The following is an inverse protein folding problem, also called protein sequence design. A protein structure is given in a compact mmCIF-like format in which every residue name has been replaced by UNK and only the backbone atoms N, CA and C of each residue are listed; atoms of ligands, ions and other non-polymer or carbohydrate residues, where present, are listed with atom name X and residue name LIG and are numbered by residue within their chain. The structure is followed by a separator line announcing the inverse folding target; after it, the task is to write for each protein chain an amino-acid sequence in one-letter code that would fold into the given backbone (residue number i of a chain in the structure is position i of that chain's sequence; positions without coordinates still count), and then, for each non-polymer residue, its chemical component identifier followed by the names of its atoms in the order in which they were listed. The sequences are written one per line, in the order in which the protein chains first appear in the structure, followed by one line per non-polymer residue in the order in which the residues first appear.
data_IF_236714894706
#
_entry.id   IF_236714894706
#
_cell.length_a   1.000
_cell.length_b   1.000
_cell.length_c   1.000
_cell.angle_alpha   90.00
_cell.angle_beta   90.00
_cell.angle_gamma   90.00
#
_symmetry.space_group_name_H-M   'P 1'
#
loop_
_entity.id
_entity.type
_entity.pdbx_description
1 polymer ?
#
# COMPACT_ATOMS: atom_id res chain seq x y z
N UNK A 1 -20.67 -25.04 17.41
CA UNK A 1 -21.52 -23.42 17.82
C UNK A 1 -20.27 -22.19 16.99
N UNK A 2 -20.39 -21.62 16.01
CA UNK A 2 -19.88 -20.95 16.06
C UNK A 2 -20.12 -19.50 16.58
N UNK A 3 -19.13 -19.32 17.20
CA UNK A 3 -19.98 -17.55 17.74
C UNK A 3 -19.46 -16.23 16.76
N UNK A 4 -20.61 -15.41 16.70
CA UNK A 4 -21.06 -14.97 15.45
C UNK A 4 -20.82 -13.50 16.11
N UNK A 5 -19.76 -12.88 15.22
CA UNK A 5 -18.75 -12.09 15.77
C UNK A 5 -20.15 -10.55 16.02
N UNK A 6 -20.22 -9.72 16.82
CA UNK A 6 -20.87 -8.69 17.36
C UNK A 6 -20.93 -7.33 15.75
N UNK A 7 -20.02 -7.63 14.89
CA UNK A 7 -19.91 -7.24 13.64
C UNK A 7 -20.97 -7.39 12.58
N UNK A 8 -20.95 -8.69 12.40
CA UNK A 8 -21.57 -9.94 11.47
C UNK A 8 -23.08 -9.05 11.80
N UNK A 9 -23.57 -9.06 13.04
CA UNK A 9 -25.25 -8.97 13.46
C UNK A 9 -25.56 -7.76 13.26
N UNK A 10 -24.29 -6.17 13.31
CA UNK A 10 -24.57 -4.91 13.11
C UNK A 10 -24.97 -4.83 11.54
N UNK A 11 -23.77 -5.83 10.78
CA UNK A 11 -24.05 -5.58 9.36
C UNK A 11 -25.33 -6.05 8.86
N UNK A 12 -25.96 -7.73 9.18
CA UNK A 12 -27.20 -8.03 8.74
C UNK A 12 -28.48 -6.56 9.05
N UNK A 13 -28.31 -6.28 10.42
CA UNK A 13 -29.17 -5.01 10.95
C UNK A 13 -28.87 -4.13 9.86
N UNK A 14 -27.78 -3.78 9.53
CA UNK A 14 -27.86 -2.59 8.79
C UNK A 14 -28.78 -2.77 7.45
N UNK A 15 -28.09 -3.44 6.69
CA UNK A 15 -28.67 -4.14 5.33
C UNK A 15 -30.29 -4.57 5.59
N UNK A 16 -30.26 -5.07 6.67
CA UNK A 16 -32.51 -5.31 6.35
C UNK A 16 -32.65 -3.82 7.03
N UNK A 17 -32.01 -3.14 7.74
CA UNK A 17 -33.03 -1.57 7.48
C UNK A 17 -32.68 -1.01 6.37
N UNK A 18 -31.99 -1.21 5.54
CA UNK A 18 -31.69 -0.53 4.33
C UNK A 18 -33.01 -1.02 3.46
N UNK A 19 -32.74 -2.45 3.48
CA UNK A 19 -34.30 -3.15 2.74
C UNK A 19 -35.43 -2.65 3.13
N UNK A 20 -35.95 -2.44 4.31
CA UNK A 20 -36.78 -2.20 4.74
C UNK A 20 -36.82 -0.83 4.30
N UNK A 21 -36.44 0.38 4.53
CA UNK A 21 -36.40 1.98 4.23
C UNK A 21 -37.03 1.70 2.24
N UNK A 22 -36.50 0.88 1.87
CA UNK A 22 -36.46 1.02 0.13
C UNK A 22 -38.10 0.20 0.09
N UNK A 23 -38.40 -0.86 0.41
CA UNK A 23 -39.58 -1.67 0.40
C UNK A 23 -40.88 -0.41 0.93
N UNK A 24 -40.48 0.50 2.10
CA UNK A 24 -41.30 1.63 2.65
C UNK A 24 -41.05 2.37 1.35
N UNK A 25 -40.34 2.70 0.35
CA UNK A 25 -40.25 3.85 -0.52
C UNK A 25 -39.82 5.16 0.54
N UNK A 26 -38.92 5.15 1.33
CA UNK A 26 -38.55 5.58 2.13
C UNK A 26 -36.82 5.76 1.92
N UNK A 27 -36.69 5.44 0.80
CA UNK A 27 -34.97 5.91 0.25
C UNK A 27 -35.35 6.76 -1.35
N UNK A 28 -34.65 7.61 -1.26
CA UNK A 28 -34.77 8.67 -2.62
C UNK A 28 -33.91 8.64 -3.00
N UNK A 29 -32.96 8.32 -2.99
CA UNK A 29 -32.03 8.45 -3.93
C UNK A 29 -30.81 7.22 -3.62
N UNK A 30 -29.91 6.53 -4.35
CA UNK A 30 -29.14 5.83 -3.99
C UNK A 30 -28.05 6.45 -2.92
N UNK A 31 -27.33 7.71 -3.13
CA UNK A 31 -26.58 8.44 -2.44
C UNK A 31 -27.37 8.40 -0.96
N UNK A 32 -28.27 8.75 -0.64
CA UNK A 32 -28.74 7.88 0.88
C UNK A 32 -28.14 6.53 1.37
N UNK A 33 -28.50 5.51 0.54
CA UNK A 33 -27.29 4.23 1.11
C UNK A 33 -26.23 4.50 1.75
N UNK A 34 -25.78 5.03 0.17
CA UNK A 34 -24.16 5.74 0.37
C UNK A 34 -23.84 6.02 1.94
N UNK A 35 -24.75 7.52 2.00
CA UNK A 35 -24.38 7.82 3.99
C UNK A 35 -24.63 7.08 4.70
N UNK A 36 -25.44 5.73 4.65
CA UNK A 36 -26.06 4.83 5.75
C UNK A 36 -24.90 4.28 5.45
N UNK A 37 -24.12 3.66 4.72
CA UNK A 37 -22.66 2.69 4.53
C UNK A 37 -22.10 3.36 5.65
N UNK A 38 -21.27 4.40 4.57
CA UNK A 38 -20.73 5.57 5.54
C UNK A 38 -20.65 5.61 7.23
N UNK A 39 -21.80 5.91 7.85
CA UNK A 39 -22.08 6.06 9.08
C UNK A 39 -21.40 4.71 10.09
N UNK A 40 -22.10 3.64 9.35
CA UNK A 40 -21.71 2.57 9.87
C UNK A 40 -20.59 1.27 9.57
N UNK A 41 -20.58 1.63 8.64
CA UNK A 41 -19.41 0.89 7.51
C UNK A 41 -17.78 1.07 8.17
N UNK A 42 -16.70 0.08 9.12
CA UNK A 42 -15.86 0.22 9.01
C UNK A 42 -14.86 -0.34 8.25
N UNK A 43 -13.46 0.57 7.29
CA UNK A 43 -12.33 0.54 7.05
C UNK A 43 -11.66 -0.88 7.60
N UNK A 44 -11.80 -1.95 6.72
CA UNK A 44 -11.01 -3.40 7.22
C UNK A 44 -11.91 -4.59 7.26
N UNK A 45 -13.15 -4.31 7.14
CA UNK A 45 -13.71 -5.52 7.89
C UNK A 45 -15.23 -5.43 6.27
N UNK A 46 -14.13 -5.34 5.36
CA UNK A 46 -15.14 -5.49 4.14
C UNK A 46 -15.94 -6.64 3.37
N UNK A 47 -14.61 -8.14 4.21
CA UNK A 47 -15.13 -9.51 3.59
C UNK A 47 -16.12 -9.74 4.66
N UNK A 48 -16.18 -9.10 6.22
CA UNK A 48 -17.62 -9.85 6.63
C UNK A 48 -18.86 -8.95 6.14
N UNK A 49 -18.55 -8.11 6.08
CA UNK A 49 -19.69 -7.12 5.17
C UNK A 49 -20.52 -7.34 4.12
N UNK A 50 -19.40 -8.37 2.86
CA UNK A 50 -19.63 -8.82 1.44
C UNK A 50 -20.65 -10.25 2.33
N UNK A 51 -19.82 -10.88 2.94
CA UNK A 51 -20.52 -12.11 3.65
C UNK A 51 -22.07 -12.07 3.90
N UNK A 52 -22.32 -11.34 4.90
CA UNK A 52 -23.59 -10.66 5.06
C UNK A 52 -24.49 -10.64 4.09
N UNK A 53 -23.88 -9.69 3.06
CA UNK A 53 -24.57 -9.18 1.70
C UNK A 53 -24.83 -10.32 0.69
N UNK A 54 -23.60 -11.17 0.75
CA UNK A 54 -23.95 -12.81 0.03
C UNK A 54 -24.91 -13.46 0.47
N UNK A 55 -25.53 -13.69 1.69
CA UNK A 55 -26.15 -14.50 2.28
C UNK A 55 -27.60 -13.87 2.11
N UNK A 56 -28.05 -12.67 2.88
CA UNK A 56 -29.21 -11.60 2.31
C UNK A 56 -29.52 -12.27 0.94
N UNK A 57 -28.25 -12.07 -0.26
CA UNK A 57 -29.30 -12.34 -1.49
C UNK A 57 -29.55 -14.00 -1.61
N UNK A 58 -28.86 -14.46 -1.42
CA UNK A 58 -28.77 -16.28 -1.40
C UNK A 58 -30.49 -16.58 -0.72
N UNK A 59 -30.46 -16.00 0.10
CA UNK A 59 -32.12 -15.56 0.88
C UNK A 59 -33.10 -15.52 0.02
N UNK A 60 -33.26 -14.50 -0.42
CA UNK A 60 -33.53 -13.13 -0.83
C UNK A 60 -34.05 -14.10 -1.93
N UNK A 61 -33.10 -14.22 -2.86
CA UNK A 61 -33.67 -15.25 -4.30
C UNK A 61 -34.43 -16.42 -4.77
N UNK A 62 -33.89 -17.21 -3.13
CA UNK A 62 -34.58 -18.32 -2.70
C UNK A 62 -36.38 -18.04 -2.48
N UNK A 63 -36.39 -16.90 -2.44
CA UNK A 63 -37.99 -16.23 -1.39
C UNK A 63 -38.90 -15.73 -2.97
N UNK A 64 -37.94 -15.19 -4.03
CA UNK A 64 -38.31 -14.61 -5.14
C UNK A 64 -38.90 -15.85 -6.21
N UNK A 65 -38.02 -17.09 -6.08
CA UNK A 65 -37.97 -18.13 -7.23
C UNK A 65 -39.32 -18.69 -6.56
N UNK A 66 -39.86 -19.14 -5.50
CA UNK A 66 -41.00 -19.41 -4.73
C UNK A 66 -42.09 -19.09 -5.19
N UNK A 67 -42.56 -19.43 -6.12
CA UNK A 67 -43.82 -19.06 -7.09
C UNK A 67 -44.96 -19.13 -6.16
N UNK A 68 -45.27 -20.08 -5.34
CA UNK A 68 -46.51 -20.09 -4.60
C UNK A 68 -47.32 -19.28 -3.84
N UNK A 69 -46.61 -17.92 -4.19
CA UNK A 69 -47.17 -16.63 -3.65
C UNK A 69 -46.44 -15.18 -4.02
N UNK A 70 -47.61 -14.84 -5.48
CA UNK A 70 -47.52 -13.85 -5.67
C UNK A 70 -47.07 -12.52 -5.36
N UNK A 71 -47.58 -12.07 -4.16
CA UNK A 71 -47.64 -11.36 -2.77
C UNK A 71 -45.69 -11.50 -2.43
N UNK A 72 -45.76 -12.39 -2.04
CA UNK A 72 -44.29 -12.43 -1.10
C UNK A 72 -43.47 -12.54 -2.48
N UNK A 73 -43.19 -12.97 -3.65
CA UNK A 73 -42.72 -12.96 -4.82
C UNK A 73 -42.69 -11.38 -5.45
N UNK A 74 -43.29 -10.67 -5.50
CA UNK A 74 -43.21 -8.88 -5.64
C UNK A 74 -42.48 -8.83 -4.57
N UNK A 75 -42.51 -8.81 -3.27
CA UNK A 75 -42.10 -8.31 -2.37
C UNK A 75 -40.20 -8.58 -2.17
N UNK A 76 -40.18 -9.87 -2.53
CA UNK A 76 -38.67 -10.16 -3.19
C UNK A 76 -38.42 -10.20 -4.05
N UNK A 77 -38.72 -9.74 -5.07
CA UNK A 77 -37.87 -8.77 -6.04
C UNK A 77 -38.06 -7.63 -6.13
N UNK A 78 -38.74 -7.28 -5.24
CA UNK A 78 -38.21 -5.50 -4.77
C UNK A 78 -36.75 -5.48 -3.79
N UNK A 79 -36.81 -6.25 -2.53
CA UNK A 79 -36.11 -6.61 -2.13
C UNK A 79 -34.84 -7.17 -2.72
N UNK A 80 -34.93 -7.64 -3.77
CA UNK A 80 -33.48 -7.93 -4.78
C UNK A 80 -32.92 -6.68 -5.29
N UNK A 81 -33.58 -5.60 -5.68
CA UNK A 81 -33.71 -4.43 -6.59
C UNK A 81 -32.54 -3.23 -5.56
N UNK A 82 -32.97 -3.58 -3.58
CA UNK A 82 -32.85 -2.70 -2.62
C UNK A 82 -31.16 -3.05 -2.51
N UNK A 83 -31.01 -4.50 -2.68
CA UNK A 83 -29.65 -5.24 -2.09
C UNK A 83 -29.01 -5.17 -3.03
N UNK A 84 -28.96 -5.05 -4.54
CA UNK A 84 -28.05 -4.49 -5.73
C UNK A 84 -27.65 -2.94 -5.25
N UNK A 85 -28.55 -2.40 -5.20
CA UNK A 85 -28.24 -1.13 -4.95
C UNK A 85 -27.69 -0.54 -3.76
N UNK A 86 -27.57 -1.88 -2.75
CA UNK A 86 -26.66 -1.76 -1.51
C UNK A 86 -25.25 -2.63 -1.99
N UNK A 87 -25.32 -3.19 -2.89
CA UNK A 87 -23.87 -3.74 -3.76
C UNK A 87 -23.70 -2.88 -4.11
N UNK A 88 -24.17 -1.97 -5.42
CA UNK A 88 -23.59 -0.45 -6.31
C UNK A 88 -22.71 0.15 -5.12
N UNK A 89 -23.51 0.80 -3.86
CA UNK A 89 -23.05 1.81 -3.35
C UNK A 89 -21.32 1.11 -2.66
N UNK A 90 -21.51 0.07 -2.16
CA UNK A 90 -20.61 -0.68 -0.88
C UNK A 90 -19.25 -0.58 -1.90
N UNK A 91 -19.64 -1.22 -3.19
CA UNK A 91 -18.10 -1.17 -4.49
C UNK A 91 -17.81 0.40 -4.70
N UNK A 92 -18.35 1.05 -4.43
CA UNK A 92 -18.47 2.52 -4.82
C UNK A 92 -17.66 3.02 -3.27
N UNK A 93 -18.41 3.14 -2.37
CA UNK A 93 -17.69 2.97 -0.90
C UNK A 93 -15.94 2.50 -0.90
N UNK A 94 -15.88 0.99 -1.13
CA UNK A 94 -15.04 0.29 -0.95
C UNK A 94 -13.50 0.75 -1.83
N UNK A 95 -14.17 1.14 -3.47
CA UNK A 95 -13.15 2.03 -3.92
C UNK A 95 -12.93 3.19 -3.67
N UNK A 96 -13.81 4.15 -2.96
CA UNK A 96 -13.33 5.17 -2.16
C UNK A 96 -12.31 5.38 -0.49
N UNK A 97 -12.55 4.23 0.02
CA UNK A 97 -11.90 3.77 1.04
C UNK A 97 -10.87 2.70 1.13
N UNK A 98 -10.45 2.23 0.04
CA UNK A 98 -9.42 0.94 -0.04
C UNK A 98 -8.01 1.79 -0.02
N UNK A 99 -7.85 2.88 0.40
CA UNK A 99 -6.79 3.47 0.68
C UNK A 99 -6.60 3.51 2.32
N UNK A 100 -7.93 3.81 2.90
CA UNK A 100 -7.87 3.71 4.21
C UNK A 100 -7.96 2.60 4.76
N UNK A 101 -8.30 1.49 3.75
CA UNK A 101 -8.69 0.15 4.34
C UNK A 101 -6.94 -0.49 4.54
N UNK A 102 -6.23 -0.26 3.38
CA UNK A 102 -5.07 -0.27 3.10
C UNK A 102 -3.92 0.02 4.25
N UNK A 103 -4.38 1.12 4.82
CA UNK A 103 -3.46 1.64 6.38
C UNK A 103 -3.82 0.74 6.98
N UNK A 104 -4.99 0.58 7.30
CA UNK A 104 -5.66 -0.10 8.82
C UNK A 104 -4.84 -1.47 8.77
N UNK A 105 -5.05 -2.30 7.16
CA UNK A 105 -4.64 -3.60 7.41
C UNK A 105 -3.32 -3.60 7.58
N UNK A 106 -2.48 -2.93 7.36
CA UNK A 106 -1.10 -2.57 6.86
C UNK A 106 -0.97 -2.36 8.62
N UNK A 107 -0.83 -1.45 9.38
CA UNK A 107 -1.61 -0.78 10.69
C UNK A 107 -1.48 -2.30 11.62
N UNK A 108 -2.38 -2.85 11.01
CA UNK A 108 -3.29 -4.37 12.24
C UNK A 108 -1.99 -5.46 11.76
N UNK A 109 -1.66 -6.00 10.51
CA UNK A 109 -0.22 -6.67 10.16
C UNK A 109 0.56 -6.50 11.06
N UNK A 110 1.33 -5.30 10.83
CA UNK A 110 2.72 -4.91 11.49
C UNK A 110 2.48 -4.80 13.03
N UNK A 111 1.33 -4.16 13.68
CA UNK A 111 1.42 -4.31 15.00
C UNK A 111 0.94 -5.82 15.73
N UNK A 112 0.41 -6.36 14.63
CA UNK A 112 0.13 -8.12 15.59
C UNK A 112 1.63 -8.72 15.04
N UNK A 113 2.38 -8.42 14.14
CA UNK A 113 3.74 -8.92 14.00
C UNK A 113 4.61 -9.45 15.32
N UNK A 114 5.38 -10.46 15.51
CA UNK A 114 6.32 -10.70 16.39
C UNK A 114 7.23 -9.38 15.93
N UNK A 115 8.11 -9.12 17.18
CA UNK A 115 8.99 -8.22 16.84
C UNK A 115 9.85 -8.52 15.98
N UNK A 116 10.86 -9.48 16.08
CA UNK A 116 11.62 -9.74 14.74
C UNK A 116 11.05 -10.09 13.33
N UNK A 117 9.60 -10.07 13.00
CA UNK A 117 9.28 -10.11 11.57
C UNK A 117 7.78 -8.79 11.45
N UNK A 118 8.25 -7.70 12.36
CA UNK A 118 7.74 -6.63 11.67
C UNK A 118 8.40 -5.83 10.83
N UNK A 119 9.80 -6.18 10.89
CA UNK A 119 10.23 -5.28 9.28
C UNK A 119 9.28 -6.24 8.06
N UNK A 120 9.48 -7.57 8.25
CA UNK A 120 9.35 -8.61 7.12
C UNK A 120 7.54 -8.09 6.99
N UNK A 121 6.91 -7.56 7.72
CA UNK A 121 5.33 -7.28 7.87
C UNK A 121 5.46 -5.84 7.29
N UNK A 122 5.94 -4.57 7.17
CA UNK A 122 6.16 -4.09 6.62
C UNK A 122 6.24 -3.80 5.03
N UNK A 123 7.37 -4.68 4.65
CA UNK A 123 7.83 -4.82 3.75
C UNK A 123 6.92 -5.85 2.16
N UNK A 124 5.83 -5.98 2.83
CA UNK A 124 5.25 -6.67 2.13
C UNK A 124 4.11 -5.35 1.69
N UNK A 125 3.88 -4.34 2.37
CA UNK A 125 3.30 -2.97 1.85
C UNK A 125 4.06 -1.91 1.02
N UNK A 126 5.55 -2.47 0.98
CA UNK A 126 6.44 -1.50 -0.06
C UNK A 126 6.37 -2.37 -1.07
N UNK A 127 6.71 -3.66 -1.20
CA UNK A 127 6.89 -4.56 -2.31
C UNK A 127 5.80 -4.38 -3.74
N UNK A 128 6.08 -3.59 -4.80
CA UNK A 128 5.34 -3.50 -5.40
C UNK A 128 4.97 -4.73 -6.90
N UNK A 129 5.28 -5.97 -6.53
CA UNK A 129 4.61 -7.15 -6.79
C UNK A 129 3.27 -7.50 -5.76
N UNK A 130 3.47 -6.86 -4.44
CA UNK A 130 2.13 -7.02 -3.35
C UNK A 130 1.09 -5.90 -4.02
N UNK A 131 -0.34 -7.07 -4.21
CA UNK A 131 -1.47 -6.65 -4.47
C UNK A 131 -1.84 -5.07 -3.33
N UNK A 132 -1.35 -5.16 -2.87
CA UNK A 132 -2.23 -3.71 -1.21
C UNK A 132 -0.87 -3.19 -1.13
N UNK A 133 0.50 -2.68 -1.88
CA UNK A 133 1.42 -2.06 -2.09
C UNK A 133 0.89 -0.67 -1.48
N UNK A 134 1.15 -0.04 -0.66
CA UNK A 134 1.05 1.55 -0.57
C UNK A 134 1.98 2.62 -1.08
N UNK A 135 0.78 3.54 -1.69
CA UNK A 135 2.20 5.04 -2.25
C UNK A 135 2.55 5.63 -0.99
N UNK A 136 3.61 6.04 -1.73
CA UNK A 136 4.37 7.88 -1.08
C UNK A 136 2.73 8.31 0.34
N UNK A 137 2.15 8.22 -0.42
CA UNK A 137 1.09 9.55 0.63
C UNK A 137 0.23 8.85 2.03
N UNK A 138 -0.10 7.09 1.34
CA UNK A 138 -0.16 6.42 2.24
C UNK A 138 0.52 5.60 3.48
N UNK A 139 2.18 5.91 2.77
CA UNK A 139 2.99 5.70 3.60
C UNK A 139 3.09 6.56 4.75
N UNK A 140 3.22 7.85 4.37
CA UNK A 140 2.93 8.81 4.98
C UNK A 140 2.05 8.66 6.31
N UNK A 141 0.87 8.58 6.01
CA UNK A 141 -0.31 8.42 6.65
C UNK A 141 -0.33 7.03 7.67
N UNK A 142 0.36 6.12 7.04
CA UNK A 142 0.45 5.27 7.98
C UNK A 142 1.72 5.49 9.07
N UNK A 143 2.39 6.35 8.65
CA UNK A 143 3.33 6.69 10.06
C UNK A 143 3.33 7.46 10.97
N UNK A 144 1.73 8.11 10.27
CA UNK A 144 1.49 9.32 11.31
C UNK A 144 0.90 8.84 12.28
N UNK A 145 -0.08 7.56 11.57
CA UNK A 145 -0.97 6.81 12.45
C UNK A 145 -0.67 5.89 13.93
N UNK A 146 0.87 4.98 12.74
CA UNK A 146 1.93 4.45 13.86
C UNK A 146 2.37 4.89 14.93
N UNK A 147 2.54 6.40 15.21
CA UNK A 147 3.21 7.26 16.33
C UNK A 147 2.07 7.73 16.74
N UNK A 148 0.67 7.52 16.42
CA UNK A 148 -0.43 7.67 17.64
C UNK A 148 -1.07 6.68 17.89
N UNK A 149 -0.83 5.84 17.82
CA UNK A 149 -1.62 4.61 18.26
C UNK A 149 -1.52 4.12 19.82
N UNK A 150 -1.92 3.90 20.90
CA UNK A 150 -2.12 3.35 22.17
C UNK A 150 -1.61 1.96 21.87
N UNK A 151 -0.49 1.85 22.48
CA UNK A 151 0.01 0.78 22.51
C UNK A 151 0.58 0.96 24.07
N UNK A 152 0.42 -0.49 25.12
CA UNK A 152 0.36 -0.61 26.42
C UNK A 152 1.77 -1.69 26.31
N UNK A 153 2.56 -2.00 25.16
CA UNK A 153 3.52 -2.64 25.80
C UNK A 153 5.02 -1.84 25.16
N UNK A 154 5.59 -1.76 26.17
CA UNK A 154 7.09 -0.23 25.49
C UNK A 154 7.76 -0.79 24.46
N UNK A 155 8.35 -2.26 24.59
CA UNK A 155 8.87 -2.85 23.52
C UNK A 155 8.21 -2.66 21.87
N UNK A 156 6.90 -3.46 21.95
CA UNK A 156 6.22 -2.86 20.56
C UNK A 156 5.79 -1.15 20.64
N UNK A 157 5.59 -0.35 21.18
CA UNK A 157 5.50 1.21 21.10
C UNK A 157 7.34 1.25 20.57
N UNK A 158 8.09 1.31 21.06
CA UNK A 158 9.23 1.61 20.18
C UNK A 158 9.50 1.27 19.14
N UNK A 159 8.91 -0.20 18.54
CA UNK A 159 9.13 -0.71 17.50
C UNK A 159 8.24 0.27 16.28
N UNK A 160 7.49 0.28 16.35
CA UNK A 160 6.00 1.49 16.11
C UNK A 160 7.08 2.78 15.73
N UNK A 161 7.68 3.53 16.90
CA UNK A 161 7.90 4.85 16.72
C UNK A 161 9.43 4.64 15.81
N UNK A 162 10.83 3.62 15.42
CA UNK A 162 11.35 3.27 15.00
C UNK A 162 10.74 2.98 13.37
N UNK A 163 9.71 2.68 13.36
CA UNK A 163 8.58 2.07 12.34
C UNK A 163 8.54 3.52 11.00
N UNK A 164 7.78 4.35 12.11
CA UNK A 164 7.23 5.36 11.74
C UNK A 164 8.38 6.59 11.56
N UNK A 165 9.47 6.76 11.85
CA UNK A 165 11.02 7.51 11.83
C UNK A 165 11.81 6.83 10.88
N UNK A 166 12.05 5.37 10.30
CA UNK A 166 12.24 4.83 9.19
C UNK A 166 11.55 5.26 7.91
N UNK A 167 9.96 5.09 7.92
CA UNK A 167 9.56 5.19 6.90
C UNK A 167 9.47 6.69 6.71
N UNK A 168 9.32 7.96 7.53
CA UNK A 168 9.45 9.24 7.43
C UNK A 168 11.03 9.91 6.77
N UNK A 169 12.08 9.18 7.58
CA UNK A 169 13.47 9.04 6.77
C UNK A 169 13.40 9.16 5.39
N UNK A 170 13.05 7.29 5.39
CA UNK A 170 13.19 6.53 3.83
C UNK A 170 12.52 7.85 2.70
N UNK A 171 10.87 8.42 2.99
CA UNK A 171 10.22 9.46 2.02
C UNK A 171 11.33 10.33 1.55
N UNK A 172 11.95 10.91 2.62
CA UNK A 172 12.42 12.53 2.57
C UNK A 172 13.47 11.97 1.98
N UNK A 173 14.50 10.63 2.06
CA UNK A 173 15.79 10.47 1.57
C UNK A 173 15.31 10.45 -0.46
N UNK A 174 14.35 9.89 -0.73
CA UNK A 174 13.73 9.61 -1.50
C UNK A 174 13.60 11.08 -2.47
N UNK A 175 12.92 11.67 -1.93
CA UNK A 175 12.46 13.55 -2.36
C UNK A 175 13.57 14.27 -2.67
N UNK A 176 15.11 13.65 -1.55
CA UNK A 176 16.55 14.50 -2.08
C UNK A 176 16.95 13.25 -3.25
N UNK A 177 16.87 12.06 -3.60
CA UNK A 177 17.67 11.59 -4.65
C UNK A 177 16.74 11.60 -5.84
N UNK A 178 16.09 12.20 -5.64
CA UNK A 178 14.48 12.30 -7.22
C UNK A 178 15.06 12.60 -8.01
N UNK A 179 15.11 14.26 -7.92
CA UNK A 179 15.60 14.88 -8.41
C UNK A 179 17.33 14.54 -9.19
N UNK A 180 18.52 13.99 -8.74
CA UNK A 180 19.48 12.80 -9.21
C UNK A 180 19.15 11.87 -9.28
N UNK A 181 18.21 11.36 -9.89
CA UNK A 181 18.34 9.82 -10.09
C UNK A 181 18.52 9.01 -11.26
N UNK A 182 19.13 10.43 -12.22
CA UNK A 182 19.48 9.89 -13.77
C UNK A 182 20.71 11.32 -13.61
N UNK A 183 21.36 11.65 -12.99
CA UNK A 183 22.48 12.66 -13.03
C UNK A 183 23.36 12.53 -13.82
N UNK A 184 23.98 11.65 -13.03
CA UNK A 184 24.74 10.55 -13.43
C UNK A 184 24.85 10.01 -14.81
N UNK A 185 24.26 9.89 -15.47
CA UNK A 185 24.47 9.79 -17.02
C UNK A 185 24.49 10.68 -18.01
N UNK A 186 24.14 12.08 -17.50
CA UNK A 186 24.83 13.32 -17.97
C UNK A 186 26.56 13.77 -17.58
N UNK A 187 26.66 13.30 -16.93
CA UNK A 187 27.95 13.77 -16.46
C UNK A 187 28.96 13.80 -17.00
N UNK A 188 29.65 15.05 -17.87
CA UNK A 188 30.14 15.03 -18.90
C UNK A 188 31.82 14.60 -18.63
N UNK A 189 32.35 13.88 -17.25
CA UNK A 189 33.85 13.43 -17.19
C UNK A 189 34.54 12.78 -18.00
N UNK A 190 33.96 12.48 -19.17
CA UNK A 190 33.97 11.48 -20.59
C UNK A 190 35.29 11.37 -21.17
N UNK A 191 35.22 13.18 -21.35
CA UNK A 191 35.98 13.73 -22.61
C UNK A 191 37.41 13.52 -22.21
N UNK A 192 38.19 12.53 -21.59
CA UNK A 192 39.70 12.37 -21.80
C UNK A 192 40.01 11.06 -22.22
N UNK A 193 40.44 11.12 -23.45
CA UNK A 193 40.98 9.26 -24.21
C UNK A 193 42.29 9.37 -23.19
N UNK A 194 42.49 8.20 -22.76
CA UNK A 194 43.11 7.46 -21.53
C UNK A 194 42.34 6.89 -20.61
N UNK A 195 42.26 5.19 -21.17
CA UNK A 195 42.12 3.92 -20.60
C UNK A 195 41.71 3.54 -19.30
N UNK A 196 41.31 4.83 -18.18
CA UNK A 196 40.78 4.98 -16.97
C UNK A 196 39.33 4.64 -16.69
N UNK A 197 38.87 3.53 -16.30
CA UNK A 197 37.13 3.02 -15.33
C UNK A 197 36.62 4.25 -15.13
N UNK A 198 36.28 5.22 -16.16
CA UNK A 198 35.59 6.27 -15.41
C UNK A 198 34.08 5.82 -15.91
N UNK A 199 33.48 4.83 -15.07
CA UNK A 199 31.76 4.37 -15.84
C UNK A 199 31.36 5.58 -14.71
N UNK A 200 30.45 5.81 -15.47
CA UNK A 200 29.34 6.94 -14.82
C UNK A 200 28.49 6.20 -13.84
N UNK A 201 28.89 6.48 -12.21
CA UNK A 201 28.96 5.40 -11.27
C UNK A 201 27.15 5.89 -10.89
N UNK A 202 26.46 5.46 -10.30
CA UNK A 202 24.84 6.14 -9.86
C UNK A 202 25.32 6.11 -8.40
N UNK A 203 26.28 5.10 -7.65
CA UNK A 203 26.33 4.89 -6.20
C UNK A 203 26.87 6.25 -5.62
N UNK A 204 27.83 6.51 -6.56
CA UNK A 204 29.27 7.93 -6.20
C UNK A 204 28.03 8.95 -6.30
N UNK A 205 27.07 9.34 -7.09
CA UNK A 205 26.31 10.52 -6.97
C UNK A 205 25.28 10.48 -6.05
N UNK A 206 24.76 9.28 -5.90
CA UNK A 206 23.52 9.57 -4.94
C UNK A 206 23.96 9.53 -3.07
N UNK A 207 25.09 8.94 -2.73
CA UNK A 207 26.13 8.81 -2.02
C UNK A 207 26.22 10.62 -1.39
N UNK A 208 26.06 11.61 -2.28
CA UNK A 208 26.53 12.78 -2.41
C UNK A 208 25.22 13.32 -1.60
N UNK A 209 24.21 12.71 -1.97
CA UNK A 209 23.15 13.77 -1.45
C UNK A 209 22.45 13.87 0.40
N UNK A 210 21.96 14.83 0.71
CA UNK A 210 21.56 14.49 1.92
C UNK A 210 20.45 13.23 2.31
N UNK A 211 20.98 12.07 2.33
CA UNK A 211 20.56 10.73 2.91
C UNK A 211 20.92 10.31 4.23
N UNK A 212 20.13 9.33 4.75
CA UNK A 212 20.77 8.82 5.95
C UNK A 212 22.04 8.19 5.82
N UNK A 213 22.57 7.59 6.52
CA UNK A 213 24.02 7.13 7.07
C UNK A 213 23.97 5.88 6.46
N UNK A 214 22.94 5.09 6.35
CA UNK A 214 22.88 3.33 6.47
C UNK A 214 22.73 3.67 4.71
N UNK A 215 21.60 3.78 4.07
CA UNK A 215 21.90 4.04 2.35
C UNK A 215 23.15 4.91 2.19
N UNK A 216 23.22 5.76 2.39
CA UNK A 216 25.24 6.70 2.10
C UNK A 216 26.35 5.35 2.01
N UNK A 217 26.25 4.97 3.41
CA UNK A 217 27.07 3.71 3.37
C UNK A 217 27.04 2.55 2.62
N UNK A 218 26.14 2.29 2.30
CA UNK A 218 25.77 1.43 0.80
C UNK A 218 26.72 1.84 -0.15
N UNK A 219 26.10 2.95 -0.67
CA UNK A 219 25.97 3.42 -1.90
C UNK A 219 27.71 3.70 -1.85
N UNK A 220 28.23 3.87 -0.90
CA UNK A 220 29.95 4.03 -0.77
C UNK A 220 30.26 2.51 -0.65
N UNK A 221 30.07 1.99 -0.28
CA UNK A 221 30.31 0.55 -0.37
C UNK A 221 30.34 -0.20 -1.82
N UNK A 222 29.33 0.41 -2.61
CA UNK A 222 28.99 -0.36 -4.04
C UNK A 222 29.83 1.03 -4.96
N UNK A 223 29.84 1.68 -4.32
CA UNK A 223 30.98 2.65 -5.24
C UNK A 223 32.43 2.18 -5.12
N UNK A 224 33.04 1.33 -4.07
CA UNK A 224 33.97 0.73 -3.96
C UNK A 224 33.84 -0.47 -4.51
N UNK A 225 33.46 -1.25 -5.05
CA UNK A 225 33.10 -2.83 -5.63
C UNK A 225 32.79 -3.51 -4.41
N UNK A 226 32.59 -3.43 -3.10
CA UNK A 226 32.48 -4.15 -2.22
C UNK A 226 31.10 -4.64 -2.18
N UNK A 227 30.88 -6.17 -1.82
CA UNK A 227 30.00 -6.63 -2.00
C UNK A 227 28.80 -6.94 -0.67
N UNK A 228 27.84 -6.76 -1.09
CA UNK A 228 27.02 -6.19 -0.45
C UNK A 228 26.72 -6.96 0.73
N UNK A 229 26.99 -8.23 0.87
CA UNK A 229 27.12 -9.24 1.78
C UNK A 229 28.58 -8.85 2.74
N UNK A 230 29.60 -8.34 2.41
CA UNK A 230 30.57 -8.10 3.01
C UNK A 230 30.21 -7.25 3.90
N UNK A 231 29.06 -5.40 3.00
CA UNK A 231 28.64 -4.58 3.68
C UNK A 231 27.67 -4.76 4.71
N UNK A 232 27.23 -6.05 4.59
CA UNK A 232 26.19 -6.13 5.78
C UNK A 232 26.56 -6.68 6.70
N UNK A 233 27.56 -7.88 6.66
CA UNK A 233 28.53 -8.21 7.73
C UNK A 233 29.48 -7.00 8.74
N UNK A 234 29.17 -6.02 7.88
CA UNK A 234 30.26 -4.57 9.51
C UNK A 234 29.34 -4.12 9.80
N UNK A 235 27.54 -4.21 9.46
CA UNK A 235 26.39 -3.59 9.97
C UNK A 235 25.69 -4.21 11.46
N UNK A 236 26.96 -4.06 12.60
CA UNK A 236 26.74 -5.12 13.41
C UNK A 236 25.48 -3.97 15.06
N UNK A 237 24.97 -3.14 14.50
CA UNK A 237 23.67 -1.90 15.51
C UNK A 237 23.36 -1.44 14.53
N UNK A 238 22.13 -1.86 13.75
CA UNK A 238 21.51 -1.13 12.67
C UNK A 238 19.88 -1.24 13.52
N UNK A 239 19.35 -0.12 13.49
CA UNK A 239 18.22 0.12 14.07
C UNK A 239 17.27 -0.24 12.65
N UNK A 240 15.66 -0.48 13.40
CA UNK A 240 14.42 -1.35 12.46
C UNK A 240 14.68 0.02 11.75
N UNK A 241 14.51 1.47 11.85
CA UNK A 241 14.28 2.43 11.27
C UNK A 241 15.47 2.79 10.21
N UNK A 242 16.31 2.10 10.60
CA UNK A 242 17.36 2.21 9.37
C UNK A 242 16.81 1.29 8.36
N UNK A 243 16.86 0.76 8.75
CA UNK A 243 16.30 -1.03 7.70
C UNK A 243 15.14 0.10 6.87
N UNK A 244 13.50 0.41 7.48
CA UNK A 244 12.87 0.84 6.81
C UNK A 244 13.88 2.06 5.80
N UNK A 245 14.37 2.58 6.45
CA UNK A 245 14.63 3.86 4.91
C UNK A 245 15.56 3.35 4.37
N UNK A 246 16.20 2.28 4.28
CA UNK A 246 17.03 1.75 3.27
C UNK A 246 15.97 0.82 2.32
N UNK A 247 15.25 0.40 2.73
CA UNK A 247 14.24 -0.38 2.13
C UNK A 247 13.39 0.48 1.47
N UNK A 248 13.14 1.68 1.88
CA UNK A 248 12.24 2.64 0.99
C UNK A 248 12.68 3.32 0.28
N UNK A 249 14.21 3.30 0.65
CA UNK A 249 15.02 4.36 -0.62
C UNK A 249 15.97 3.54 -1.82
N UNK A 250 16.13 2.22 -1.69
CA UNK A 250 16.36 1.21 -2.85
C UNK A 250 14.87 0.82 -3.40
N UNK A 251 14.14 1.03 -2.57
CA UNK A 251 13.03 0.66 -3.69
C UNK A 251 12.32 1.93 -4.87
N UNK A 252 12.11 3.03 -4.00
CA UNK A 252 11.86 3.92 -4.91
C UNK A 252 13.01 4.37 -5.92
N UNK A 253 14.04 4.00 -5.45
CA UNK A 253 15.19 4.02 -6.98
C UNK A 253 14.84 3.01 -7.99
N UNK A 254 14.13 1.82 -7.59
CA UNK A 254 14.25 1.00 -8.71
C UNK A 254 12.37 1.38 -9.11
N UNK A 255 11.98 1.76 -8.50
CA UNK A 255 11.01 2.54 -9.33
C UNK A 255 10.99 4.26 -10.33
N UNK A 256 11.39 4.66 -9.61
CA UNK A 256 12.02 6.03 -10.28
C UNK A 256 12.78 5.51 -11.48
N UNK A 257 13.40 4.52 -11.63
CA UNK A 257 14.42 4.16 -12.86
C UNK A 257 13.75 3.66 -13.71
N UNK A 258 12.30 2.70 -13.40
CA UNK A 258 11.31 2.08 -14.20
C UNK A 258 10.60 3.03 -14.64
N UNK A 259 10.45 3.63 -14.14
CA UNK A 259 9.16 5.08 -14.83
C UNK A 259 9.83 6.22 -15.63
N UNK A 260 11.18 6.18 -15.39
CA UNK A 260 12.05 6.81 -16.39
C UNK A 260 12.52 6.24 -17.45
N UNK A 261 12.85 5.38 -17.54
CA UNK A 261 12.97 4.27 -18.69
C UNK A 261 11.93 3.87 -19.61
N UNK A 262 10.81 4.18 -18.75
CA UNK A 262 8.97 3.96 -19.61
C UNK A 262 8.90 5.14 -20.59
N UNK A 263 9.06 6.42 -19.78
CA UNK A 263 8.91 7.50 -20.10
C UNK A 263 9.67 7.93 -21.42
N UNK A 264 10.95 7.52 -21.83
CA UNK A 264 11.82 7.82 -22.71
C UNK A 264 11.86 6.85 -24.20
N UNK A 265 10.38 5.93 -24.03
CA UNK A 265 10.03 5.43 -24.93
C UNK A 265 9.61 5.84 -26.05
N UNK A 266 9.25 7.43 -25.73
CA UNK A 266 8.77 8.19 -27.58
C UNK A 266 10.18 8.98 -27.51
N UNK A 267 11.42 8.50 -27.62
CA UNK A 267 12.84 8.81 -27.88
C UNK A 267 13.32 7.87 -28.51
N UNK A 268 12.74 7.01 -29.42
CA UNK A 268 13.37 5.89 -29.73
C UNK A 268 14.90 5.52 -29.79
N UNK A 269 15.71 6.55 -30.42
CA UNK A 269 17.55 6.38 -30.58
C UNK A 269 18.06 6.39 -29.24
N UNK A 270 17.40 8.01 -28.17
CA UNK A 270 18.09 7.71 -26.59
C UNK A 270 17.69 7.57 -25.92
N UNK A 271 16.29 6.60 -26.31
CA UNK A 271 15.92 5.61 -24.96
C UNK A 271 17.02 4.10 -25.00
N UNK A 272 17.34 3.48 -26.01
CA UNK A 272 17.60 2.61 -25.74
C UNK A 272 18.84 2.48 -25.74
N UNK A 273 20.04 3.73 -25.69
CA UNK A 273 21.26 3.54 -25.20
C UNK A 273 21.23 3.90 -24.28
N UNK A 274 20.01 4.41 -22.97
CA UNK A 274 19.96 4.57 -21.79
C UNK A 274 19.29 3.71 -21.31
N UNK A 275 18.36 2.85 -21.54
CA UNK A 275 18.34 1.45 -20.89
C UNK A 275 19.04 0.37 -21.13
N UNK A 276 20.11 0.65 -22.44
CA UNK A 276 20.99 -0.14 -21.93
C UNK A 276 21.74 -0.02 -20.55
N UNK A 277 22.38 1.53 -20.52
CA UNK A 277 23.05 1.85 -19.67
C UNK A 277 22.56 1.72 -18.36
N UNK A 278 21.26 1.58 -18.24
CA UNK A 278 20.22 1.07 -16.77
C UNK A 278 20.95 -0.38 -16.72
N UNK A 279 20.49 -1.48 -17.92
CA UNK A 279 20.97 -2.93 -17.31
C UNK A 279 22.23 -3.19 -17.26
N UNK A 280 23.34 -2.36 -17.76
CA UNK A 280 24.55 -2.84 -17.22
C UNK A 280 25.02 -2.24 -16.05
N UNK A 281 24.51 -1.32 -15.58
CA UNK A 281 24.80 -0.89 -14.21
C UNK A 281 24.28 -2.03 -12.61
N UNK A 282 22.83 -2.19 -13.39
CA UNK A 282 21.79 -2.97 -12.73
C UNK A 282 21.86 -4.17 -12.66
N UNK A 283 22.21 -4.65 -14.02
CA UNK A 283 20.98 -6.22 -14.05
C UNK A 283 22.44 -7.37 -14.20
#
# INVERSE_FOLDING_TARGET
MSEISPLHDRYLELIDQIVQLTLKGNIRSKEQVYQMLLQEAEPGTGEEFEQCLRDRFTTTQKQADDRTNEAKQARATRSLRALQTIQGEWNRWQTQNRSREAIVTALHQITQAESAQRLLAFLKFTDPNHPQNLTSDQLKQLAATLRQQSISDPATKEDMGQLAEGISRGLDSWRNLQDHLVSWIYDPDQLGFEGSSGQSNPWASWAKQPIGAVPKSLFQALHQQQSGSDWAANQTEMTLAAWVELAIVLQAIEHGLVSWAENLVYNSKAGAKLSITIFLTFG
#
